data_IF_410132566850
#
_entry.id   IF_410132566850
#
_cell.length_a   1.000
_cell.length_b   1.000
_cell.length_c   1.000
_cell.angle_alpha   90.00
_cell.angle_beta   90.00
_cell.angle_gamma   90.00
#
_symmetry.space_group_name_H-M   'P 1'
#
loop_
_entity.id
_entity.type
_entity.pdbx_description
1 polymer ?
#
# COMPACT_ATOMS: atom_id res chain seq x y z
N UNK A 1 18.30 16.46 17.24
CA UNK A 1 18.42 17.87 16.22
C UNK A 1 19.87 17.55 15.59
N UNK A 2 20.02 16.64 14.67
CA UNK A 2 20.84 16.29 13.91
C UNK A 2 20.57 17.49 13.06
N UNK A 3 21.95 18.71 12.41
CA UNK A 3 20.64 19.48 11.29
C UNK A 3 22.62 19.67 10.70
N UNK A 4 22.78 18.43 9.25
CA UNK A 4 24.12 18.34 8.31
C UNK A 4 23.79 17.67 7.66
N UNK A 5 24.84 17.89 6.36
CA UNK A 5 24.30 17.84 4.94
C UNK A 5 24.46 16.51 4.37
N UNK A 6 25.38 15.19 5.02
CA UNK A 6 25.33 13.99 4.67
C UNK A 6 25.97 13.64 5.74
N UNK A 7 25.21 12.46 6.51
CA UNK A 7 25.79 11.45 7.17
C UNK A 7 25.22 10.00 6.91
N UNK A 8 26.84 9.05 7.35
CA UNK A 8 25.83 7.39 7.48
C UNK A 8 26.27 7.49 8.79
N UNK A 9 25.11 7.36 9.65
CA UNK A 9 24.88 6.96 11.12
C UNK A 9 25.05 5.23 11.04
N UNK A 10 26.01 4.56 12.01
CA UNK A 10 26.06 3.55 12.89
C UNK A 10 25.75 3.61 14.03
N UNK A 11 24.50 3.75 14.45
CA UNK A 11 23.36 3.96 15.53
C UNK A 11 23.33 2.42 16.18
N UNK A 12 23.64 1.78 17.00
CA UNK A 12 23.09 0.46 17.64
C UNK A 12 21.18 0.67 17.71
N UNK A 13 21.01 1.67 18.56
CA UNK A 13 19.69 1.88 19.45
C UNK A 13 18.94 3.03 19.20
N UNK A 14 19.27 4.25 18.53
CA UNK A 14 18.42 5.48 18.60
C UNK A 14 17.04 5.54 19.16
N UNK A 15 16.70 6.43 20.11
CA UNK A 15 15.19 6.28 20.11
C UNK A 15 14.96 7.60 19.24
N UNK A 16 15.12 8.42 18.77
CA UNK A 16 14.43 9.73 18.23
C UNK A 16 15.79 10.03 17.25
N UNK A 17 15.07 10.14 15.70
CA UNK A 17 15.74 10.97 15.01
C UNK A 17 14.96 12.08 13.97
N UNK A 18 15.71 13.18 14.02
CA UNK A 18 14.94 14.45 13.67
C UNK A 18 15.59 15.10 12.32
N UNK A 19 15.23 14.99 11.00
CA UNK A 19 16.47 15.08 9.79
C UNK A 19 15.22 16.84 9.21
N UNK A 20 15.84 17.21 8.46
CA UNK A 20 15.71 18.05 8.04
C UNK A 20 16.90 18.99 6.62
N UNK A 21 16.52 18.59 5.52
CA UNK A 21 17.04 19.18 4.11
C UNK A 21 18.79 18.74 3.93
N UNK A 22 18.77 17.03 3.81
CA UNK A 22 19.87 16.41 3.79
C UNK A 22 19.41 15.29 2.78
N UNK A 23 20.68 14.34 2.25
CA UNK A 23 20.80 13.14 1.69
C UNK A 23 21.17 12.00 2.93
N UNK A 24 20.57 11.10 3.59
CA UNK A 24 21.23 10.16 5.06
C UNK A 24 21.15 8.95 4.70
N UNK A 25 21.82 8.50 4.81
CA UNK A 25 21.63 6.95 5.01
C UNK A 25 21.99 6.13 6.42
N UNK A 26 21.11 4.78 6.72
CA UNK A 26 21.62 4.36 7.81
C UNK A 26 21.25 3.01 7.58
N UNK A 27 22.41 2.46 8.62
CA UNK A 27 22.12 1.10 9.10
C UNK A 27 22.43 0.75 10.26
N UNK A 28 21.17 0.14 10.63
CA UNK A 28 20.84 0.20 12.12
C UNK A 28 19.88 -1.25 12.32
N UNK A 29 20.02 -1.80 13.50
CA UNK A 29 19.46 -2.74 14.21
C UNK A 29 17.86 -2.43 14.50
N UNK A 30 17.83 -1.48 14.98
CA UNK A 30 16.38 -0.47 15.83
C UNK A 30 16.44 0.79 16.37
N UNK A 31 15.07 1.39 15.27
CA UNK A 31 14.64 2.96 15.73
C UNK A 31 13.54 2.84 16.05
N UNK A 32 13.34 3.35 16.99
CA UNK A 32 12.22 4.00 17.63
C UNK A 32 11.56 5.13 16.95
N UNK A 33 11.74 6.09 16.41
CA UNK A 33 10.55 6.93 15.80
C UNK A 33 12.01 7.76 14.62
N UNK A 34 11.76 8.37 13.60
CA UNK A 34 12.26 8.86 12.20
C UNK A 34 10.85 10.49 12.26
N UNK A 35 11.15 11.50 12.47
CA UNK A 35 10.62 12.70 11.87
C UNK A 35 11.58 13.06 10.59
N UNK A 36 11.25 13.34 9.32
CA UNK A 36 11.89 14.20 8.50
C UNK A 36 10.92 14.95 7.43
N UNK A 37 12.12 16.07 7.02
CA UNK A 37 10.74 16.85 6.17
C UNK A 37 12.00 17.10 4.76
N UNK A 38 12.06 16.91 3.87
CA UNK A 38 13.08 17.92 2.68
C UNK A 38 14.34 16.95 2.89
N UNK A 39 14.15 15.31 2.34
CA UNK A 39 15.35 14.73 2.58
C UNK A 39 15.11 13.54 1.24
N UNK A 40 16.01 13.37 0.79
CA UNK A 40 16.03 11.49 0.45
C UNK A 40 16.83 10.92 1.54
N UNK A 41 15.97 9.79 2.01
CA UNK A 41 16.81 9.18 3.50
C UNK A 41 16.75 7.40 2.40
N UNK A 42 17.76 6.28 2.62
CA UNK A 42 17.93 5.81 2.36
C UNK A 42 17.86 4.54 4.07
N UNK A 43 16.97 3.69 4.16
CA UNK A 43 17.21 3.05 5.33
C UNK A 43 17.63 1.50 5.20
N UNK A 44 18.73 0.93 6.04
CA UNK A 44 18.73 -0.63 6.35
C UNK A 44 18.13 -0.92 7.71
N UNK A 45 17.19 -1.42 8.32
CA UNK A 45 16.97 -1.80 9.68
C UNK A 45 16.36 -3.14 9.70
N UNK A 46 16.71 -3.60 10.76
CA UNK A 46 15.73 -4.78 11.11
C UNK A 46 14.11 -4.12 11.59
N UNK A 47 14.08 -3.35 12.90
CA UNK A 47 12.75 -3.09 12.99
C UNK A 47 12.92 -1.62 13.07
N UNK A 48 11.86 -0.78 12.35
CA UNK A 48 11.40 0.52 12.33
C UNK A 48 9.87 0.94 13.18
N UNK A 49 10.00 1.14 14.25
CA UNK A 49 8.36 1.36 15.16
C UNK A 49 7.70 3.00 14.56
N UNK A 50 8.42 4.02 14.52
CA UNK A 50 7.32 5.04 13.93
C UNK A 50 8.02 5.75 12.84
N UNK A 51 7.77 6.44 11.79
CA UNK A 51 8.21 7.37 11.17
C UNK A 51 6.84 7.80 10.50
N UNK A 52 7.43 9.44 10.35
CA UNK A 52 6.82 10.56 10.28
C UNK A 52 7.17 11.33 8.73
N UNK A 53 6.77 11.57 7.53
CA UNK A 53 7.89 12.10 6.82
C UNK A 53 7.03 13.24 5.64
N UNK A 54 8.01 14.22 5.07
CA UNK A 54 6.86 14.91 4.34
C UNK A 54 7.84 15.37 3.32
N UNK A 55 7.74 15.91 2.05
CA UNK A 55 8.30 16.46 1.00
C UNK A 55 9.29 15.30 1.42
N UNK A 56 9.83 14.04 1.09
CA UNK A 56 10.55 13.61 1.35
C UNK A 56 10.81 12.01 -0.19
N UNK A 57 11.74 11.53 -0.41
CA UNK A 57 12.08 10.41 -1.57
C UNK A 57 12.86 9.41 -0.89
N UNK A 58 12.08 8.05 -0.58
CA UNK A 58 12.95 7.25 0.46
C UNK A 58 12.89 5.79 -0.12
N UNK A 59 13.82 5.38 0.00
CA UNK A 59 13.80 3.85 -0.22
C UNK A 59 13.79 2.78 1.30
N UNK A 60 13.21 2.34 1.62
CA UNK A 60 13.72 1.39 3.07
C UNK A 60 13.33 -0.04 2.92
N UNK A 61 14.49 -0.58 3.31
CA UNK A 61 14.64 -2.43 3.32
C UNK A 61 14.66 -2.35 4.64
N UNK A 62 13.70 -3.18 5.30
CA UNK A 62 13.74 -3.51 6.59
C UNK A 62 12.79 -5.17 7.14
N UNK A 63 13.14 -5.49 8.24
CA UNK A 63 11.69 -6.96 8.40
C UNK A 63 10.66 -6.23 8.80
N UNK A 64 10.65 -5.24 9.91
CA UNK A 64 9.32 -5.03 10.34
C UNK A 64 8.86 -3.59 10.54
N UNK A 65 8.36 -2.65 9.86
CA UNK A 65 7.75 -1.55 10.16
C UNK A 65 6.14 -1.85 10.85
N UNK A 66 6.10 -0.50 12.01
CA UNK A 66 4.89 -0.18 12.34
C UNK A 66 3.78 0.59 12.63
N UNK A 67 4.26 1.59 12.33
CA UNK A 67 3.48 2.73 11.63
C UNK A 67 4.42 3.77 10.92
N UNK A 68 4.06 4.23 9.90
CA UNK A 68 4.26 5.35 8.69
C UNK A 68 3.34 6.20 8.54
N UNK A 69 3.86 7.79 8.22
CA UNK A 69 2.74 8.72 8.29
C UNK A 69 3.51 8.92 6.68
N UNK A 70 3.05 9.57 6.05
CA UNK A 70 3.04 9.98 4.55
C UNK A 70 3.18 11.41 4.10
N UNK A 71 3.48 12.41 3.70
CA UNK A 71 2.56 13.72 3.28
C UNK A 71 3.51 14.12 2.29
N UNK A 72 3.24 13.78 0.45
CA UNK A 72 4.10 15.08 -0.25
C UNK A 72 5.35 14.12 -0.76
N UNK A 73 5.27 12.88 -0.62
CA UNK A 73 6.66 11.74 -0.81
C UNK A 73 5.95 10.75 -1.80
N UNK A 74 7.86 10.50 -2.48
CA UNK A 74 7.73 9.25 -3.73
C UNK A 74 8.34 8.27 -2.26
N UNK A 75 8.16 7.11 -2.48
CA UNK A 75 8.44 6.12 -1.43
C UNK A 75 8.73 4.29 -2.22
N UNK A 76 9.92 4.05 -1.92
CA UNK A 76 9.59 2.36 -2.62
C UNK A 76 10.01 1.37 -0.89
N UNK A 77 9.51 0.56 -0.27
CA UNK A 77 9.64 -0.34 0.53
C UNK A 77 9.62 -1.44 -0.14
N UNK A 78 10.85 -2.31 0.40
CA UNK A 78 11.03 -4.06 0.73
C UNK A 78 10.95 -4.36 1.91
N UNK A 79 10.02 -5.14 2.61
CA UNK A 79 9.56 -5.42 3.52
C UNK A 79 8.98 -6.74 4.24
N UNK A 80 9.14 -7.12 4.80
CA UNK A 80 8.72 -8.66 5.57
C UNK A 80 7.09 -8.13 6.25
N UNK A 81 7.12 -7.47 6.94
CA UNK A 81 5.78 -6.87 7.50
C UNK A 81 5.55 -5.30 7.93
N UNK A 82 4.59 -4.99 7.31
CA UNK A 82 3.99 -3.29 7.59
C UNK A 82 2.64 -3.76 8.01
N UNK A 83 2.72 -2.85 9.30
CA UNK A 83 1.16 -3.12 10.16
C UNK A 83 0.30 -1.77 9.66
N UNK A 84 0.89 -0.41 9.64
CA UNK A 84 -0.26 0.14 9.31
C UNK A 84 0.53 1.57 8.75
N UNK A 85 -0.20 1.89 7.36
CA UNK A 85 0.28 3.12 6.25
C UNK A 85 -0.63 4.21 6.40
N UNK A 86 -0.16 5.45 6.68
CA UNK A 86 -1.25 6.37 6.53
C UNK A 86 -0.70 7.20 5.09
N UNK A 87 -1.54 7.78 4.02
CA UNK A 87 -0.53 8.59 3.05
C UNK A 87 -1.71 9.49 2.83
N UNK A 88 -1.34 10.28 2.11
CA UNK A 88 -1.57 11.86 1.27
C UNK A 88 -0.96 12.59 -0.06
N UNK A 89 -1.37 12.54 -0.74
CA UNK A 89 -0.47 13.09 -2.03
C UNK A 89 0.81 12.45 -2.24
N UNK A 90 0.80 11.16 -2.42
CA UNK A 90 2.20 10.54 -2.46
C UNK A 90 1.85 9.38 -3.75
N UNK A 91 3.35 8.91 -4.17
CA UNK A 91 3.57 7.89 -5.14
C UNK A 91 4.08 6.64 -4.11
N UNK A 92 3.86 5.62 -3.93
CA UNK A 92 4.32 4.25 -3.16
C UNK A 92 4.46 3.03 -4.22
N UNK A 93 5.45 2.80 -4.30
CA UNK A 93 5.94 1.18 -4.23
C UNK A 93 5.91 0.14 -3.39
N UNK A 94 5.43 -0.50 -2.67
CA UNK A 94 5.77 -1.89 -1.87
C UNK A 94 5.48 -3.11 -2.27
N UNK A 95 6.98 -3.58 -1.96
CA UNK A 95 6.89 -5.03 -2.33
C UNK A 95 7.00 -5.65 -0.66
N UNK A 96 6.11 -6.53 -0.42
CA UNK A 96 5.75 -7.02 0.97
C UNK A 96 5.04 -8.25 1.18
N UNK A 97 5.36 -9.02 2.25
CA UNK A 97 4.81 -10.07 2.77
C UNK A 97 3.34 -9.68 3.08
N UNK A 98 3.18 -9.16 4.27
CA UNK A 98 2.44 -8.63 4.89
C UNK A 98 1.99 -7.46 5.40
N UNK A 99 0.69 -7.01 5.04
CA UNK A 99 0.43 -5.81 5.03
C UNK A 99 -0.94 -5.53 5.53
N UNK A 100 -0.94 -5.42 7.02
CA UNK A 100 -2.03 -4.99 7.59
C UNK A 100 -3.59 -4.32 7.63
N UNK A 101 -2.60 -3.04 7.58
CA UNK A 101 -4.06 -1.50 7.30
C UNK A 101 -3.05 -0.66 6.46
N UNK A 102 -4.00 -0.35 5.50
CA UNK A 102 -3.82 0.58 4.44
C UNK A 102 -5.06 1.81 4.43
N UNK A 103 -4.23 3.45 4.74
CA UNK A 103 -5.27 4.49 4.27
C UNK A 103 -4.66 5.46 3.55
N UNK A 104 -5.63 5.75 2.48
CA UNK A 104 -4.90 6.70 1.30
C UNK A 104 -5.63 7.87 0.94
N UNK A 105 -5.49 8.41 0.24
CA UNK A 105 -5.77 9.97 0.07
C UNK A 105 -5.02 10.60 -0.99
N UNK A 106 -5.77 10.53 -2.33
CA UNK A 106 -4.41 11.62 -3.56
C UNK A 106 -3.42 10.90 -3.48
N UNK A 107 -3.51 9.40 -4.13
CA UNK A 107 -2.44 8.47 -4.42
C UNK A 107 -1.78 7.71 -5.42
N UNK A 108 -0.72 7.72 -6.04
CA UNK A 108 -0.45 6.67 -7.17
C UNK A 108 0.19 5.50 -6.40
N UNK A 109 -0.15 4.42 -6.28
CA UNK A 109 0.56 3.30 -5.76
C UNK A 109 0.71 2.05 -6.50
N UNK A 110 1.55 1.49 -6.42
CA UNK A 110 1.57 -0.05 -6.65
C UNK A 110 2.50 -0.89 -5.54
N UNK A 111 1.76 -2.01 -5.30
CA UNK A 111 1.58 -3.06 -4.31
C UNK A 111 1.56 -4.51 -4.79
N UNK A 112 2.78 -5.00 -4.47
CA UNK A 112 3.02 -6.72 -4.91
C UNK A 112 3.39 -7.22 -3.69
N UNK A 113 2.09 -7.42 -3.05
CA UNK A 113 2.17 -8.91 -2.01
C UNK A 113 1.41 -10.02 -1.62
N UNK A 114 1.60 -10.47 -0.73
CA UNK A 114 1.13 -12.18 -0.29
C UNK A 114 -0.08 -11.62 -0.40
N UNK A 115 0.39 -10.64 1.31
CA UNK A 115 -1.43 -10.99 2.14
C UNK A 115 -2.11 -9.38 2.47
N UNK A 116 -2.99 -8.80 2.27
CA UNK A 116 -3.17 -7.20 3.22
C UNK A 116 -4.53 -7.44 3.19
N UNK A 117 -4.82 -7.33 4.40
CA UNK A 117 -5.64 -7.25 5.34
C UNK A 117 -7.22 -5.96 5.02
N UNK A 118 -6.58 -4.86 5.60
CA UNK A 118 -7.36 -3.96 5.12
C UNK A 118 -7.05 -2.60 4.01
N UNK A 119 -7.99 -2.24 3.40
CA UNK A 119 -7.75 -1.14 2.67
C UNK A 119 -8.58 -0.10 2.40
N UNK A 120 -8.61 1.27 2.98
CA UNK A 120 -9.31 2.02 2.76
C UNK A 120 -8.86 2.92 1.78
N UNK A 121 -9.56 3.45 0.90
CA UNK A 121 -8.59 4.58 -0.82
C UNK A 121 -9.83 5.63 -0.86
N UNK A 122 -9.40 6.82 -1.20
CA UNK A 122 -10.09 8.09 -2.25
C UNK A 122 -9.34 8.67 -2.73
N UNK A 123 -9.78 9.17 -3.86
CA UNK A 123 -9.38 9.53 -4.77
C UNK A 123 -7.80 9.17 -5.50
N UNK A 124 -7.93 7.90 -5.92
CA UNK A 124 -6.51 6.79 -6.15
C UNK A 124 -6.69 6.54 -7.45
N UNK A 125 -5.41 6.20 -7.91
CA UNK A 125 -5.23 5.15 -8.66
C UNK A 125 -4.25 4.03 -8.20
N UNK A 126 -4.47 2.76 -8.32
CA UNK A 126 -4.00 1.90 -7.53
C UNK A 126 -4.34 0.07 -8.57
N UNK A 127 -2.32 -0.02 -8.60
CA UNK A 127 -2.65 -1.33 -8.91
C UNK A 127 -2.00 -2.30 -7.76
N UNK A 128 -2.73 -3.60 -7.88
CA UNK A 128 -2.34 -4.22 -6.86
C UNK A 128 -1.79 -6.10 -7.38
N UNK A 129 -1.04 -6.56 -7.03
CA UNK A 129 -0.40 -7.98 -7.58
C UNK A 129 -0.32 -8.54 -6.46
N UNK A 130 -1.98 -9.32 -5.58
CA UNK A 130 -1.79 -10.35 -4.67
C UNK A 130 -2.24 -11.58 -4.65
N UNK A 131 -1.87 -12.42 -3.71
CA UNK A 131 -2.42 -13.55 -3.21
C UNK A 131 -3.58 -13.87 -2.60
N UNK A 132 -3.89 -12.59 -1.97
CA UNK A 132 -4.91 -12.41 -0.40
C UNK A 132 -5.26 -11.37 -0.08
N UNK A 133 -6.42 -10.59 -0.86
CA UNK A 133 -6.79 -9.51 -0.30
C UNK A 133 -8.25 -9.58 0.39
N UNK A 134 -8.83 -8.98 1.73
CA UNK A 134 -9.70 -9.82 2.71
C UNK A 134 -10.44 -8.49 2.66
N UNK A 135 -10.29 -7.37 3.18
CA UNK A 135 -11.94 -6.28 3.18
C UNK A 135 -10.25 -4.94 2.44
N UNK A 136 -12.23 -4.42 1.19
CA UNK A 136 -11.96 -3.43 0.65
C UNK A 136 -12.52 -2.63 0.48
N UNK A 137 -12.16 -1.10 1.24
CA UNK A 137 -13.61 0.30 0.75
C UNK A 137 -12.58 1.21 -0.34
N UNK A 138 -13.18 1.71 -1.37
CA UNK A 138 -13.01 2.42 -2.41
C UNK A 138 -13.93 3.50 -2.52
N UNK A 139 -13.63 5.09 -2.92
CA UNK A 139 -14.17 5.50 -3.53
C UNK A 139 -13.33 6.64 -4.20
N UNK A 140 -14.23 7.17 -5.26
CA UNK A 140 -13.39 7.90 -6.67
C UNK A 140 -12.29 7.46 -6.67
N UNK A 141 -11.96 5.98 -7.87
CA UNK A 141 -10.70 5.61 -7.50
C UNK A 141 -10.97 4.29 -8.79
N UNK A 142 -9.50 4.58 -9.34
CA UNK A 142 -8.98 3.41 -10.41
C UNK A 142 -8.00 2.48 -10.46
N UNK A 143 -8.66 1.05 -10.85
CA UNK A 143 -7.41 0.24 -9.59
C UNK A 143 -7.89 -1.02 -11.17
N UNK A 144 -6.52 -1.12 -11.12
CA UNK A 144 -6.27 -2.77 -11.72
C UNK A 144 -6.09 -3.51 -10.02
N UNK A 145 -6.24 -5.00 -10.53
CA UNK A 145 -6.20 -5.68 -9.12
C UNK A 145 -6.45 -7.76 -10.20
N UNK A 146 -4.74 -7.53 -10.23
CA UNK A 146 -4.53 -8.88 -9.90
C UNK A 146 -4.40 -9.94 -8.96
N UNK A 147 -5.34 -11.26 -8.77
CA UNK A 147 -5.65 -11.67 -7.35
C UNK A 147 -6.10 -13.19 -7.53
N UNK A 148 -5.56 -14.01 -6.29
CA UNK A 148 -6.31 -14.84 -6.06
C UNK A 148 -7.27 -14.95 -5.49
N UNK A 149 -7.30 -14.56 -4.23
CA UNK A 149 -8.68 -14.72 -3.30
C UNK A 149 -9.38 -13.01 -3.06
N UNK A 150 -10.41 -12.50 -3.23
CA UNK A 150 -10.82 -11.09 -2.84
C UNK A 150 -12.12 -11.68 -1.93
N UNK A 151 -12.13 -11.18 -0.76
CA UNK A 151 -12.70 -12.01 0.24
C UNK A 151 -14.47 -10.74 0.31
N UNK A 152 -14.23 -9.17 0.30
CA UNK A 152 -15.31 -8.56 0.61
C UNK A 152 -14.63 -7.16 -0.09
N UNK A 153 -15.11 -6.57 -1.37
CA UNK A 153 -14.79 -5.19 -1.33
C UNK A 153 -16.20 -4.17 -1.31
N UNK A 154 -15.80 -2.80 -0.87
CA UNK A 154 -16.66 -1.69 -1.08
C UNK A 154 -16.80 -0.76 -2.27
N UNK A 155 -17.39 -0.39 -3.39
CA UNK A 155 -17.20 0.50 -4.20
C UNK A 155 -18.14 0.76 -4.54
N UNK A 156 -17.37 2.61 -5.01
CA UNK A 156 -18.44 3.34 -4.78
C UNK A 156 -17.59 4.66 -6.41
N UNK A 157 -18.72 5.00 -7.29
CA UNK A 157 -17.85 6.00 -7.95
C UNK A 157 -16.35 5.82 -8.57
N UNK A 158 -16.16 4.04 -9.14
CA UNK A 158 -14.98 3.68 -8.99
C UNK A 158 -15.00 2.59 -10.46
N UNK A 159 -13.71 2.73 -11.27
CA UNK A 159 -13.60 2.20 -12.43
C UNK A 159 -12.66 0.97 -11.60
N UNK A 160 -12.78 -0.14 -12.60
CA UNK A 160 -12.04 -0.85 -11.87
C UNK A 160 -12.78 -2.11 -12.85
N UNK A 161 -10.49 -2.85 -13.17
CA UNK A 161 -10.75 -3.81 -13.64
C UNK A 161 -10.06 -4.93 -13.11
N UNK A 162 -10.62 -6.67 -12.97
CA UNK A 162 -10.23 -7.32 -12.01
C UNK A 162 -9.72 -8.45 -12.45
N UNK A 163 -8.93 -9.38 -12.48
CA UNK A 163 -8.03 -10.21 -13.14
C UNK A 163 -8.21 -11.52 -11.86
N UNK A 164 -8.66 -12.31 -11.68
CA UNK A 164 -8.86 -12.81 -10.47
C UNK A 164 -9.63 -14.33 -10.26
N UNK A 165 -9.19 -15.18 -9.30
CA UNK A 165 -9.31 -16.17 -9.16
C UNK A 165 -11.02 -16.65 -9.01
N UNK A 166 -11.25 -16.22 -7.70
CA UNK A 166 -12.07 -15.97 -6.50
C UNK A 166 -12.57 -14.79 -5.31
N UNK A 167 -14.08 -14.23 -5.82
CA UNK A 167 -14.63 -13.17 -5.18
C UNK A 167 -16.08 -13.91 -4.81
N UNK A 168 -15.41 -13.24 -3.53
CA UNK A 168 -16.71 -13.67 -2.51
C UNK A 168 -17.94 -12.98 -2.40
N UNK A 169 -17.61 -11.27 -2.31
CA UNK A 169 -18.47 -10.60 -2.15
C UNK A 169 -18.39 -9.13 -2.51
N UNK A 170 -18.99 -8.51 -3.64
CA UNK A 170 -18.82 -6.95 -3.62
C UNK A 170 -20.22 -6.52 -3.68
N UNK A 171 -19.46 -4.96 -2.91
CA UNK A 171 -20.88 -4.24 -2.96
C UNK A 171 -20.29 -3.23 -4.06
N UNK A 172 -20.99 -2.39 -4.66
CA UNK A 172 -20.80 -1.55 -5.57
C UNK A 172 -21.91 -0.28 -6.07
N UNK A 173 -21.43 1.10 -6.18
CA UNK A 173 -22.33 2.02 -6.30
C UNK A 173 -21.80 3.12 -7.47
N UNK A 174 -22.49 3.23 -8.94
CA UNK A 174 -22.44 4.29 -9.66
C UNK A 174 -21.04 3.79 -9.93
N UNK A 175 -20.66 2.35 -10.47
CA UNK A 175 -19.21 2.14 -10.80
C UNK A 175 -19.20 1.34 -12.28
N UNK A 176 -18.28 1.33 -12.95
CA UNK A 176 -17.96 0.27 -13.96
C UNK A 176 -16.98 -0.87 -13.41
N UNK A 177 -17.30 -1.98 -13.50
CA UNK A 177 -16.31 -3.70 -13.02
C UNK A 177 -16.45 -4.02 -14.11
N UNK A 178 -14.93 -4.74 -14.60
CA UNK A 178 -15.10 -5.55 -15.59
C UNK A 178 -14.06 -6.37 -14.56
N UNK A 179 -14.65 -7.72 -14.99
CA UNK A 179 -14.24 -9.34 -14.08
C UNK A 179 -13.50 -10.17 -15.11
N UNK A 180 -12.50 -10.37 -15.10
CA UNK A 180 -11.93 -11.64 -15.72
C UNK A 180 -11.76 -12.72 -14.46
N UNK A 181 -12.53 -13.88 -14.58
CA UNK A 181 -12.42 -14.47 -13.21
C UNK A 181 -13.37 -15.65 -13.59
N UNK A 182 -12.81 -16.71 -12.88
CA UNK A 182 -13.36 -18.26 -12.46
C UNK A 182 -14.19 -18.74 -11.41
N UNK A 183 -14.24 -17.93 -10.48
CA UNK A 183 -15.87 -17.84 -9.34
C UNK A 183 -16.21 -16.48 -8.65
N UNK A 184 -17.20 -16.36 -8.43
CA UNK A 184 -18.09 -15.25 -8.23
C UNK A 184 -18.93 -16.15 -7.20
N UNK A 185 -18.85 -15.79 -6.31
CA UNK A 185 -20.30 -15.77 -4.93
C UNK A 185 -21.56 -14.87 -5.03
N UNK A 186 -20.93 -13.69 -4.98
CA UNK A 186 -22.27 -12.68 -4.68
C UNK A 186 -22.00 -11.23 -4.98
N UNK A 187 -22.75 -10.28 -5.73
CA UNK A 187 -22.86 -9.18 -6.21
C UNK A 187 -23.89 -8.34 -6.19
N UNK A 188 -23.84 -7.25 -5.15
CA UNK A 188 -25.02 -6.34 -5.10
C UNK A 188 -24.09 -4.87 -5.64
N UNK A 189 -25.17 -4.59 -6.67
CA UNK A 189 -25.29 -3.37 -7.17
C UNK A 189 -26.28 -2.21 -7.48
N UNK A 190 -25.70 -1.19 -7.44
CA UNK A 190 -27.11 -0.02 -7.88
C UNK A 190 -26.39 1.10 -8.47
N UNK A 191 -26.89 1.68 -10.15
CA UNK A 191 -26.14 2.31 -10.69
C UNK A 191 -24.79 1.34 -11.64
N UNK A 192 -24.98 0.49 -11.69
CA UNK A 192 -23.48 -0.04 -12.19
C UNK A 192 -23.13 -0.92 -13.78
N UNK A 193 -22.23 -0.72 -14.10
CA UNK A 193 -22.34 -1.73 -15.29
C UNK A 193 -21.16 -2.60 -14.95
N UNK A 194 -21.24 -3.98 -15.25
CA UNK A 194 -20.73 -4.69 -14.71
C UNK A 194 -20.71 -6.06 -15.83
N UNK A 195 -19.26 -6.05 -16.83
CA UNK A 195 -18.99 -7.02 -17.35
C UNK A 195 -18.09 -7.91 -16.91
N UNK A 196 -18.32 -9.59 -17.28
CA UNK A 196 -17.83 -10.71 -16.81
C UNK A 196 -17.46 -11.34 -17.94
N UNK A 197 -15.93 -11.83 -17.83
CA UNK A 197 -15.39 -12.65 -18.72
C UNK A 197 -15.50 -13.95 -17.74
N UNK A 198 -16.08 -15.28 -18.06
CA UNK A 198 -16.04 -16.29 -17.17
C UNK A 198 -15.44 -17.46 -17.86
N UNK A 199 -14.42 -17.73 -17.26
CA UNK A 199 -13.75 -19.01 -18.17
C UNK A 199 -13.90 -19.95 -17.59
N UNK A 200 -15.08 -21.00 -18.58
CA UNK A 200 -15.13 -22.01 -18.09
C UNK A 200 -14.02 -23.03 -17.97
N UNK A 201 -13.18 -23.51 -17.35
CA UNK A 201 -12.89 -24.69 -16.95
C UNK A 201 -13.43 -26.05 -17.63
N UNK A 202 -12.98 -26.52 -18.89
CA UNK A 202 -13.16 -27.43 -19.26
C UNK A 202 -12.56 -28.60 -18.54
N UNK A 203 -13.01 -29.92 -17.30
CA UNK A 203 -12.59 -30.64 -16.77
C UNK A 203 -12.69 -31.49 -17.98
N UNK A 204 -11.74 -32.09 -18.45
CA UNK A 204 -10.71 -33.67 -19.33
C UNK A 204 -10.72 -34.72 -18.11
#
# INVERSE_FOLDING_TARGET
MLTQTEIGLELIEPKLVTLTQTEIDFELIELKLVTSSQTEIDFELIELKLVTLTQTEIGLELIELKLVTLTQTKIGLELIELRLVTSTQTEIGLELIELKLVTLTQTEIDFELIELKLVTSSQTEIDFELIELKLVTLTQTEIGLELIELKLVTLTQTEIDFEMIKLRLVTSTQTEIDFEMIKLRLVTSTQTEIGFEMIKLRLK
#
